data_IF_264931534830
#
_entry.id   IF_264931534830
#
_cell.length_a   1.000
_cell.length_b   1.000
_cell.length_c   1.000
_cell.angle_alpha   90.00
_cell.angle_beta   90.00
_cell.angle_gamma   90.00
#
_symmetry.space_group_name_H-M   'P 1'
#
loop_
_entity.id
_entity.type
_entity.pdbx_description
1 polymer ?
#
# COMPACT_ATOMS: atom_id res chain seq x y z
N UNK A 1 -14.04 3.60 18.70
CA UNK A 1 -12.56 2.72 18.40
C UNK A 1 -12.94 2.34 16.93
N UNK A 2 -12.04 2.94 16.05
CA UNK A 2 -11.59 2.83 14.86
C UNK A 2 -10.48 2.27 14.27
N UNK A 3 -10.31 1.84 13.02
CA UNK A 3 -9.68 1.39 12.40
C UNK A 3 -8.37 1.96 11.96
N UNK A 4 -7.36 1.16 11.46
CA UNK A 4 -6.20 2.55 10.52
C UNK A 4 -6.62 1.72 8.88
N UNK A 5 -6.02 2.06 8.03
CA UNK A 5 -6.39 1.48 6.26
C UNK A 5 -5.49 2.66 5.93
N UNK A 6 -5.32 2.14 4.56
CA UNK A 6 -4.52 2.80 3.46
C UNK A 6 -5.22 4.40 3.20
N UNK A 7 -4.61 5.16 2.53
CA UNK A 7 -5.00 6.99 2.59
C UNK A 7 -6.27 6.51 1.53
N UNK A 8 -7.61 7.68 1.83
CA UNK A 8 -8.45 7.02 1.17
C UNK A 8 -9.25 5.53 1.10
N UNK A 9 -8.67 5.12 1.75
CA UNK A 9 -9.63 3.48 1.70
C UNK A 9 -10.59 3.13 2.64
N UNK A 10 -11.75 2.64 2.19
CA UNK A 10 -12.88 2.70 3.06
C UNK A 10 -12.46 1.28 3.65
N UNK A 11 -13.42 0.98 5.18
CA UNK A 11 -13.82 -0.34 5.65
C UNK A 11 -14.56 -0.99 4.06
N UNK A 12 -14.84 -0.54 3.30
CA UNK A 12 -15.98 -1.33 2.14
C UNK A 12 -14.96 -1.43 1.33
N UNK A 13 -13.63 -1.13 0.88
CA UNK A 13 -12.87 -1.01 -0.09
C UNK A 13 -11.80 -2.36 0.68
N UNK A 14 -11.55 -2.13 1.64
CA UNK A 14 -10.70 -3.20 1.92
C UNK A 14 -11.38 -4.74 2.02
N UNK A 15 -12.66 -4.44 1.65
CA UNK A 15 -12.97 -6.14 1.46
C UNK A 15 -13.56 -7.22 2.44
N UNK A 16 -13.26 -6.60 3.78
CA UNK A 16 -13.11 -7.28 5.28
C UNK A 16 -14.32 -6.70 5.77
N UNK A 17 -15.32 -7.92 6.06
CA UNK A 17 -16.56 -7.95 6.84
C UNK A 17 -16.20 -7.47 7.86
N UNK A 18 -16.29 -6.26 8.81
CA UNK A 18 -16.26 -5.65 9.86
C UNK A 18 -17.70 -5.26 10.09
N UNK A 19 -18.58 -5.78 10.21
CA UNK A 19 -19.90 -5.19 10.67
C UNK A 19 -20.35 -3.77 10.57
N UNK A 20 -21.13 -3.17 10.29
CA UNK A 20 -21.49 -1.78 10.43
C UNK A 20 -21.21 -0.73 11.45
N UNK A 21 -20.49 -1.24 12.50
CA UNK A 21 -20.49 -0.08 13.07
C UNK A 21 -18.49 0.44 13.09
N UNK A 22 -18.25 0.13 11.99
CA UNK A 22 -17.10 0.16 12.23
C UNK A 22 -16.46 1.02 11.07
N UNK A 23 -15.67 2.15 11.35
CA UNK A 23 -15.02 3.25 10.24
C UNK A 23 -13.62 3.27 10.24
N UNK A 24 -12.76 3.68 9.73
CA UNK A 24 -11.56 4.20 9.45
C UNK A 24 -11.63 5.53 10.72
N UNK A 25 -10.34 5.70 10.48
CA UNK A 25 -9.55 6.57 11.16
C UNK A 25 -10.44 8.35 10.48
N UNK A 26 -9.41 7.86 9.46
CA UNK A 26 -10.03 9.03 8.39
C UNK A 26 -11.47 9.29 7.99
N UNK A 27 -12.24 8.19 7.70
CA UNK A 27 -13.75 8.26 7.87
C UNK A 27 -14.76 9.16 9.13
N UNK A 28 -13.75 8.86 10.11
CA UNK A 28 -14.20 9.51 11.71
C UNK A 28 -13.50 11.13 12.10
N UNK A 29 -12.99 11.52 10.39
CA UNK A 29 -12.26 12.45 10.62
C UNK A 29 -11.08 13.39 11.03
N UNK A 30 -10.35 11.92 11.21
CA UNK A 30 -8.72 12.08 11.33
C UNK A 30 -7.68 11.71 9.86
N UNK A 31 -7.68 13.01 9.20
CA UNK A 31 -7.25 12.80 7.75
C UNK A 31 -5.72 12.14 7.45
N UNK A 32 -5.36 12.62 8.87
CA UNK A 32 -3.39 11.88 8.65
C UNK A 32 -3.15 11.02 9.59
N UNK A 33 -4.24 10.06 9.97
CA UNK A 33 -4.21 9.05 10.49
C UNK A 33 -4.61 7.69 9.74
N UNK A 34 -3.73 7.30 8.87
CA UNK A 34 -3.03 5.94 7.41
C UNK A 34 -2.10 5.11 8.06
N UNK A 35 -2.40 3.94 7.91
CA UNK A 35 -0.82 3.27 7.28
C UNK A 35 -0.60 2.43 6.71
N UNK A 36 -0.06 2.99 5.38
CA UNK A 36 0.63 1.71 3.86
C UNK A 36 1.27 0.64 4.54
N UNK A 37 0.71 -0.35 4.34
CA UNK A 37 1.61 -1.37 4.38
C UNK A 37 1.90 -2.24 2.83
N UNK A 38 2.54 -1.23 1.48
CA UNK A 38 2.86 -1.72 0.95
C UNK A 38 3.80 -2.73 0.49
N UNK A 39 3.73 -3.75 -0.91
CA UNK A 39 4.47 -4.26 -1.20
C UNK A 39 4.84 -3.90 -2.67
N UNK A 40 6.28 -4.35 -2.74
CA UNK A 40 7.56 -4.21 -3.62
C UNK A 40 8.39 -5.05 -4.19
N UNK A 41 7.96 -5.43 -5.35
CA UNK A 41 8.75 -6.15 -6.05
C UNK A 41 9.67 -5.39 -6.71
N UNK A 42 10.96 -5.77 -6.36
CA UNK A 42 12.68 -5.40 -6.87
C UNK A 42 13.16 -5.99 -7.62
N UNK A 43 13.47 -5.32 -8.79
CA UNK A 43 14.48 -6.61 -9.74
C UNK A 43 16.32 -6.54 -9.25
N UNK A 44 17.21 -7.18 -9.86
CA UNK A 44 18.61 -7.36 -9.82
C UNK A 44 19.08 -5.63 -10.48
N UNK A 45 19.94 -5.28 -9.69
CA UNK A 45 20.64 -3.83 -10.03
C UNK A 45 21.43 -4.27 -11.61
N UNK A 46 21.08 -3.66 -12.41
CA UNK A 46 20.99 -3.50 -13.56
C UNK A 46 20.47 -4.35 -15.09
N UNK A 47 19.36 -4.35 -14.65
CA UNK A 47 18.20 -4.66 -15.22
C UNK A 47 17.97 -2.97 -16.75
N UNK A 48 17.91 -3.70 -17.66
CA UNK A 48 17.07 -2.40 -18.90
C UNK A 48 15.75 -1.71 -18.54
N UNK A 49 15.72 -0.31 -18.85
CA UNK A 49 14.23 0.36 -18.86
C UNK A 49 12.98 -0.78 -19.33
N UNK A 50 13.69 -1.64 -20.79
CA UNK A 50 12.60 -2.42 -21.78
C UNK A 50 12.26 -3.71 -20.47
N UNK A 51 13.16 -4.56 -20.09
CA UNK A 51 13.21 -5.53 -18.68
C UNK A 51 12.45 -5.06 -17.50
N UNK A 52 12.19 -3.69 -17.29
CA UNK A 52 11.47 -3.20 -15.89
C UNK A 52 9.80 -3.06 -16.75
N UNK A 53 10.23 -2.53 -17.53
CA UNK A 53 8.63 -2.28 -17.97
C UNK A 53 7.81 -3.38 -18.53
N UNK A 54 8.60 -4.20 -19.37
CA UNK A 54 7.81 -5.41 -19.55
C UNK A 54 7.41 -6.58 -18.34
N UNK A 55 8.36 -6.22 -17.07
CA UNK A 55 7.87 -7.23 -15.70
C UNK A 55 6.66 -6.23 -15.12
N UNK A 56 6.99 -4.93 -14.92
CA UNK A 56 6.03 -3.60 -14.50
C UNK A 56 4.41 -4.06 -15.16
N UNK A 57 4.37 -4.56 -16.30
CA UNK A 57 3.43 -4.33 -17.65
C UNK A 57 3.02 -5.69 -17.25
N UNK A 58 3.38 -6.97 -16.65
CA UNK A 58 2.98 -8.32 -16.59
C UNK A 58 2.34 -8.34 -14.98
N UNK A 59 3.08 -7.62 -14.28
CA UNK A 59 2.48 -7.53 -12.76
C UNK A 59 0.93 -6.71 -12.62
N UNK A 60 1.47 -6.11 -13.61
CA UNK A 60 -0.36 -5.46 -13.60
C UNK A 60 -1.24 -6.43 -14.09
N UNK A 61 -0.92 -7.20 -15.03
CA UNK A 61 -2.05 -8.07 -15.79
C UNK A 61 -2.23 -9.15 -14.47
N UNK A 62 -1.16 -9.76 -13.76
CA UNK A 62 -1.46 -10.46 -12.98
C UNK A 62 -2.27 -9.53 -11.76
N UNK A 63 -1.97 -9.09 -11.17
CA UNK A 63 -2.80 -8.07 -10.03
C UNK A 63 -4.21 -8.01 -10.91
N UNK A 64 -4.76 -7.13 -12.07
CA UNK A 64 -5.96 -7.23 -12.42
C UNK A 64 -6.59 -8.70 -13.03
N UNK A 65 -6.07 -9.58 -12.91
CA UNK A 65 -6.81 -10.83 -13.05
C UNK A 65 -7.93 -11.14 -11.82
N UNK A 66 -9.03 -11.57 -11.97
CA UNK A 66 -10.45 -11.82 -10.97
C UNK A 66 -9.73 -12.31 -10.06
N UNK A 67 -9.30 -13.81 -10.72
CA UNK A 67 -8.83 -15.06 -9.45
C UNK A 67 -7.60 -14.50 -8.47
N UNK A 68 -6.98 -14.02 -8.99
CA UNK A 68 -5.49 -13.01 -8.12
C UNK A 68 -6.15 -12.42 -7.26
N UNK A 69 -6.80 -11.39 -7.62
CA UNK A 69 -7.28 -9.95 -7.14
C UNK A 69 -8.37 -10.74 -5.77
N UNK A 70 -9.19 -11.89 -6.25
CA UNK A 70 -10.18 -12.22 -5.19
C UNK A 70 -9.38 -13.45 -4.24
N UNK A 71 -8.20 -13.83 -4.37
CA UNK A 71 -7.28 -14.37 -3.89
C UNK A 71 -6.68 -13.29 -2.66
N UNK A 72 -6.28 -12.82 -3.28
CA UNK A 72 -5.41 -12.05 -2.21
C UNK A 72 -6.31 -10.93 -1.51
N UNK A 73 -7.97 -10.62 -1.86
CA UNK A 73 -8.90 -10.23 -0.98
C UNK A 73 -9.23 -11.23 0.03
N UNK A 74 -9.23 -12.41 0.20
CA UNK A 74 -9.72 -13.64 0.69
C UNK A 74 -8.62 -13.57 1.76
N UNK A 75 -7.42 -13.39 1.16
CA UNK A 75 -6.07 -13.31 2.40
C UNK A 75 -5.78 -11.80 3.41
N UNK A 76 -6.72 -10.87 3.06
CA UNK A 76 -6.79 -9.39 3.70
C UNK A 76 -5.99 -8.55 3.58
N UNK A 77 -5.72 -8.59 2.12
CA UNK A 77 -4.84 -7.77 1.15
C UNK A 77 -5.75 -6.96 0.36
N UNK A 78 -5.36 -5.89 0.29
CA UNK A 78 -6.52 -5.06 -1.16
C UNK A 78 -5.24 -4.84 -2.07
N UNK A 79 -5.85 -5.65 -3.32
CA UNK A 79 -5.11 -6.13 -4.86
C UNK A 79 -4.65 -4.23 -5.22
N UNK A 80 -3.72 -3.48 -5.07
CA UNK A 80 -3.42 -2.08 -6.03
C UNK A 80 -2.01 -2.22 -6.77
N UNK A 81 -2.52 -1.73 -8.59
CA UNK A 81 -1.41 -1.70 -9.04
C UNK A 81 -0.88 -0.28 -9.28
N UNK A 82 0.31 0.18 -8.51
CA UNK A 82 0.96 1.31 -9.24
C UNK A 82 2.02 1.19 -10.03
N UNK A 83 1.81 2.27 -11.21
CA UNK A 83 3.10 1.99 -11.86
C UNK A 83 4.17 2.51 -11.20
N UNK A 84 5.67 2.50 -12.44
CA UNK A 84 6.89 2.95 -11.48
C UNK A 84 7.14 4.32 -10.78
N UNK A 85 6.78 4.92 -11.15
CA UNK A 85 6.69 6.70 -10.69
C UNK A 85 5.66 6.55 -9.49
N UNK A 86 4.62 6.31 -9.79
CA UNK A 86 4.10 6.37 -8.60
C UNK A 86 4.59 5.63 -7.40
N UNK A 87 5.11 4.09 -7.26
CA UNK A 87 5.39 3.75 -6.53
C UNK A 87 6.47 4.10 -6.22
N UNK A 88 7.35 4.69 -6.61
CA UNK A 88 8.42 5.42 -6.22
C UNK A 88 8.75 6.49 -5.02
N UNK A 89 7.04 7.14 -5.64
CA UNK A 89 6.70 8.32 -4.80
C UNK A 89 6.08 7.94 -3.63
N UNK A 90 5.57 7.07 -3.51
CA UNK A 90 4.65 6.17 -2.43
C UNK A 90 5.79 5.73 -1.61
N UNK A 91 6.92 5.31 -2.40
CA UNK A 91 8.47 4.73 -1.11
C UNK A 91 8.55 5.31 -0.59
N UNK A 92 8.94 6.80 -1.19
CA UNK A 92 9.31 7.73 -0.87
C UNK A 92 8.97 8.57 0.41
N UNK A 93 7.46 9.04 0.04
CA UNK A 93 6.76 9.49 0.92
C UNK A 93 6.91 8.97 2.64
N UNK A 94 6.78 7.03 2.32
CA UNK A 94 6.54 6.46 3.69
C UNK A 94 8.02 6.26 4.29
N UNK A 95 9.53 6.35 3.63
CA UNK A 95 10.49 6.26 3.60
C UNK A 95 10.64 7.85 4.60
N UNK A 96 9.92 8.76 4.18
CA UNK A 96 10.40 10.32 5.12
C UNK A 96 9.56 10.05 6.40
N UNK A 97 8.05 10.03 6.22
CA UNK A 97 7.25 9.71 7.42
C UNK A 97 7.74 8.78 8.40
N UNK A 98 8.41 7.47 8.10
CA UNK A 98 9.20 6.66 9.07
C UNK A 98 10.02 7.29 9.58
N UNK A 99 11.51 7.90 8.94
CA UNK A 99 12.29 8.72 9.29
C UNK A 99 11.97 9.69 10.41
N UNK A 100 10.93 10.14 10.35
CA UNK A 100 10.78 11.16 11.12
C UNK A 100 9.82 10.94 12.18
N UNK A 101 9.35 9.98 12.35
CA UNK A 101 8.33 9.03 13.48
C UNK A 101 9.33 8.43 14.04
N UNK A 102 10.13 7.84 13.50
CA UNK A 102 11.66 7.25 14.46
C UNK A 102 12.40 8.41 15.21
N UNK A 103 12.87 9.43 14.65
CA UNK A 103 12.81 10.29 15.08
C UNK A 103 12.12 11.09 16.50
N UNK A 104 11.23 11.17 16.20
CA UNK A 104 10.27 11.66 16.93
C UNK A 104 10.14 10.48 18.39
N UNK A 105 10.23 9.49 17.93
CA UNK A 105 10.83 8.81 19.40
C UNK A 105 11.97 8.21 19.55
N UNK A 106 12.73 8.45 19.35
CA UNK A 106 14.30 8.45 19.57
C UNK A 106 14.78 7.15 19.38
N UNK A 107 13.89 6.39 18.19
CA UNK A 107 14.06 5.04 17.66
C UNK A 107 15.50 5.33 16.38
N UNK A 108 15.86 6.66 16.37
CA UNK A 108 16.64 6.64 14.67
C UNK A 108 17.82 7.33 15.24
N UNK A 109 18.76 5.72 14.93
CA UNK A 109 20.38 6.11 15.37
C UNK A 109 21.29 6.26 14.56
N UNK A 110 21.98 7.65 14.21
CA UNK A 110 22.86 8.07 13.32
C UNK A 110 23.81 7.70 13.10
#
# INVERSE_FOLDING_TARGET
IGTVAGDGVTIADSGVELGDNYKTLQEQGYSDCYVLCMHYIYGPKGMSEEQVAKLNASFKQIIEDPTVNEGLRKIGHIPLWHDLEESKKIQMEEYETTVETAKFLGLYAL
#
